data_IF_337936154077
#
_entry.id   IF_337936154077
#
_cell.length_a   1.000
_cell.length_b   1.000
_cell.length_c   1.000
_cell.angle_alpha   90.00
_cell.angle_beta   90.00
_cell.angle_gamma   90.00
#
_symmetry.space_group_name_H-M   'P 1'
#
loop_
_entity.id
_entity.type
_entity.pdbx_description
1 polymer ?
#
# COMPACT_ATOMS: atom_id res chain seq x y z
N UNK A 1 -28.55 2.22 26.85
CA UNK A 1 -28.14 1.67 25.62
C UNK A 1 -27.56 2.87 24.47
N UNK A 2 -26.15 2.81 24.03
CA UNK A 2 -25.99 4.26 23.39
C UNK A 2 -26.30 3.35 22.30
N UNK A 3 -26.88 4.47 21.34
CA UNK A 3 -27.51 4.30 20.20
C UNK A 3 -26.48 4.04 18.98
N UNK A 4 -25.58 2.87 18.18
CA UNK A 4 -24.72 3.02 17.34
C UNK A 4 -24.47 4.20 15.71
N UNK A 5 -23.84 5.12 15.95
CA UNK A 5 -23.60 5.63 15.09
C UNK A 5 -23.82 5.06 13.69
N UNK A 6 -24.87 6.19 12.87
CA UNK A 6 -25.15 5.67 11.52
C UNK A 6 -25.25 7.07 10.86
N UNK A 7 -24.55 5.95 9.56
CA UNK A 7 -23.99 7.53 8.98
C UNK A 7 -23.27 7.15 7.33
N UNK A 8 -23.09 7.31 6.73
CA UNK A 8 -22.19 7.52 5.42
C UNK A 8 -20.86 8.12 5.62
N UNK A 9 -20.03 7.42 4.83
CA UNK A 9 -18.26 7.38 5.25
C UNK A 9 -17.82 8.06 3.53
N UNK A 10 -18.19 9.54 3.80
CA UNK A 10 -17.95 10.26 2.71
C UNK A 10 -16.84 11.09 2.38
N UNK A 11 -15.83 10.83 1.45
CA UNK A 11 -14.80 11.38 1.88
C UNK A 11 -15.06 13.02 1.20
N UNK A 12 -15.01 14.10 2.16
CA UNK A 12 -15.53 15.38 1.80
C UNK A 12 -14.51 16.39 0.62
N UNK A 13 -13.39 15.95 0.89
CA UNK A 13 -12.73 16.85 -0.08
C UNK A 13 -12.38 16.13 -1.53
N UNK A 14 -11.54 16.03 -2.75
CA UNK A 14 -11.09 15.51 -3.34
C UNK A 14 -10.25 14.75 -2.99
N UNK A 15 -9.85 13.48 -3.99
CA UNK A 15 -8.83 12.92 -4.09
C UNK A 15 -7.82 13.20 -5.25
N UNK A 16 -6.54 13.29 -4.67
CA UNK A 16 -5.65 14.22 -5.52
C UNK A 16 -4.23 13.06 -5.83
N UNK A 17 -3.96 13.42 -7.36
CA UNK A 17 -2.08 13.13 -7.52
C UNK A 17 -1.36 13.86 -6.71
N UNK A 18 -0.38 13.25 -6.03
CA UNK A 18 1.09 13.73 -5.65
C UNK A 18 1.79 14.23 -6.74
N UNK A 19 2.15 15.93 -6.72
CA UNK A 19 2.53 16.35 -8.22
C UNK A 19 4.05 15.53 -7.73
N UNK A 20 4.37 14.62 -6.49
CA UNK A 20 5.76 13.95 -6.83
C UNK A 20 6.36 13.09 -5.65
N UNK A 21 6.06 11.89 -5.72
CA UNK A 21 6.44 11.04 -7.00
C UNK A 21 5.03 10.55 -7.98
N UNK A 22 5.22 10.39 -8.99
CA UNK A 22 4.44 10.07 -10.26
C UNK A 22 3.67 8.86 -10.13
N UNK A 23 2.24 8.89 -10.40
CA UNK A 23 1.52 8.07 -10.06
C UNK A 23 1.25 7.35 -8.46
N UNK A 24 1.38 8.22 -7.32
CA UNK A 24 1.15 8.45 -6.39
C UNK A 24 0.01 8.74 -6.00
N UNK A 25 -1.15 8.38 -5.32
CA UNK A 25 -2.37 9.07 -5.18
C UNK A 25 -2.76 9.27 -3.54
N UNK A 26 -3.52 10.42 -3.32
CA UNK A 26 -3.37 10.74 -1.91
C UNK A 26 -5.60 11.12 -1.79
N UNK A 27 -5.68 11.21 -0.53
CA UNK A 27 -7.19 11.49 -0.10
C UNK A 27 -7.45 11.73 1.17
N UNK A 28 -8.18 12.39 1.95
CA UNK A 28 -8.69 12.34 2.73
C UNK A 28 -8.81 11.29 3.99
N UNK A 29 -8.40 11.37 5.34
CA UNK A 29 -8.88 10.36 6.33
C UNK A 29 -10.33 10.41 6.73
N UNK A 30 -10.95 9.95 6.29
CA UNK A 30 -12.53 9.69 6.80
C UNK A 30 -12.66 8.81 8.56
N UNK A 31 -13.16 9.85 9.70
CA UNK A 31 -13.30 8.87 10.88
C UNK A 31 -14.58 7.73 10.62
N UNK A 32 -13.53 6.37 11.04
CA UNK A 32 -14.36 5.29 11.36
C UNK A 32 -14.56 4.46 10.16
N UNK A 33 -13.63 5.07 9.06
CA UNK A 33 -13.25 3.98 7.88
C UNK A 33 -12.75 3.00 8.89
N UNK A 34 -12.68 1.83 8.15
CA UNK A 34 -11.98 0.38 7.61
C UNK A 34 -10.77 0.60 7.20
N UNK A 35 -11.21 1.39 6.29
CA UNK A 35 -10.46 0.75 4.93
C UNK A 35 -10.75 1.76 3.64
N UNK A 36 -9.81 1.62 2.31
CA UNK A 36 -10.12 2.44 1.22
C UNK A 36 -10.50 1.50 0.25
N UNK A 37 -11.22 1.68 -0.66
CA UNK A 37 -11.55 0.60 -1.93
C UNK A 37 -10.87 1.72 -3.04
N UNK A 38 -10.16 1.53 -3.95
CA UNK A 38 -9.48 2.44 -5.26
C UNK A 38 -9.60 1.37 -6.29
N UNK A 39 -10.23 2.24 -7.76
CA UNK A 39 -9.80 1.72 -8.79
C UNK A 39 -8.97 3.25 -9.42
N UNK A 40 -8.26 2.41 -10.25
CA UNK A 40 -7.89 2.89 -11.15
C UNK A 40 -7.67 2.89 -12.99
N UNK A 41 -8.31 3.85 -13.67
CA UNK A 41 -8.51 4.14 -14.58
C UNK A 41 -7.65 4.55 -15.62
N UNK A 42 -7.43 4.45 -17.07
CA UNK A 42 -6.97 4.44 -17.91
C UNK A 42 -8.16 5.11 -19.26
N UNK A 43 -7.54 6.27 -19.58
CA UNK A 43 -8.71 6.79 -21.18
C UNK A 43 -10.35 6.09 -20.71
N UNK A 44 -10.54 6.58 -19.13
CA UNK A 44 -11.87 6.03 -19.21
C UNK A 44 -12.22 4.80 -18.44
N UNK A 45 -11.13 3.89 -19.20
CA UNK A 45 -11.36 2.11 -19.04
C UNK A 45 -10.66 2.17 -17.56
N UNK A 46 -11.17 1.06 -17.21
CA UNK A 46 -10.99 0.69 -15.45
C UNK A 46 -9.77 -0.66 -15.76
N UNK A 47 -8.58 0.06 -15.29
CA UNK A 47 -7.46 -1.01 -15.40
C UNK A 47 -7.19 -2.31 -14.26
N UNK A 48 -7.24 -1.36 -12.94
CA UNK A 48 -7.30 -2.06 -11.64
C UNK A 48 -8.67 -1.32 -10.56
N UNK A 49 -8.05 -2.21 -10.10
CA UNK A 49 -9.16 -2.29 -8.71
C UNK A 49 -8.29 -2.62 -7.00
N UNK A 50 -8.33 -2.18 -6.09
CA UNK A 50 -7.35 -2.68 -4.99
C UNK A 50 -8.67 -2.27 -4.08
N UNK A 51 -8.95 -3.39 -2.78
CA UNK A 51 -9.82 -3.25 -1.64
C UNK A 51 -8.72 -3.47 -0.54
N UNK A 52 -9.57 -3.00 1.01
CA UNK A 52 -9.01 -2.40 1.78
C UNK A 52 -7.45 -2.09 1.66
N UNK A 53 -7.64 -0.90 1.81
CA UNK A 53 -6.42 0.07 1.56
C UNK A 53 -6.33 0.53 3.02
N UNK A 54 -5.79 0.40 3.80
CA UNK A 54 -6.04 1.07 4.85
C UNK A 54 -4.92 2.57 5.17
N UNK A 55 -4.17 2.69 4.43
CA UNK A 55 -3.73 4.06 4.29
C UNK A 55 -4.46 4.86 3.54
N UNK A 56 -4.19 6.57 3.65
CA UNK A 56 -4.69 7.14 2.93
C UNK A 56 -3.67 8.13 1.51
N UNK A 57 -2.84 7.24 1.20
CA UNK A 57 -2.07 7.20 -0.08
C UNK A 57 -1.89 5.82 -0.50
N UNK A 58 -2.15 6.17 -1.70
CA UNK A 58 -1.15 4.61 -2.54
C UNK A 58 -0.89 4.99 -4.22
N UNK A 59 0.07 4.23 -4.50
CA UNK A 59 0.83 4.13 -5.71
C UNK A 59 1.08 3.39 -6.00
N UNK A 60 0.24 4.14 -7.46
CA UNK A 60 -0.65 3.51 -8.71
C UNK A 60 0.49 3.01 -9.44
N UNK A 61 1.73 3.38 -9.69
CA UNK A 61 2.85 3.42 -10.53
C UNK A 61 3.18 2.68 -11.42
N UNK A 62 2.90 1.44 -10.55
CA UNK A 62 3.35 -0.27 -11.28
C UNK A 62 2.63 -0.70 -12.25
N UNK A 63 1.08 0.04 -12.34
CA UNK A 63 -0.02 -0.37 -13.10
C UNK A 63 -0.01 1.12 -14.27
N UNK A 64 0.80 1.68 -14.61
CA UNK A 64 0.59 2.72 -15.12
C UNK A 64 1.44 2.55 -16.48
N UNK A 65 1.48 1.05 -17.27
CA UNK A 65 2.31 0.40 -18.21
C UNK A 65 2.03 1.18 -19.08
N UNK A 66 0.96 2.07 -19.75
CA UNK A 66 1.15 2.45 -21.07
C UNK A 66 0.85 4.29 -20.98
N UNK A 67 1.39 4.59 -21.79
CA UNK A 67 0.98 6.33 -21.82
C UNK A 67 -1.01 6.20 -22.14
N UNK A 68 -1.16 7.16 -21.72
CA UNK A 68 -2.65 7.83 -21.16
C UNK A 68 -3.03 8.35 -20.27
N UNK A 69 -4.64 9.15 -20.27
CA UNK A 69 -4.63 9.28 -19.16
C UNK A 69 -5.61 8.67 -18.21
N UNK A 70 -4.72 8.85 -16.89
CA UNK A 70 -5.11 8.11 -15.71
C UNK A 70 -5.88 8.97 -14.73
N UNK A 71 -6.76 8.24 -14.12
CA UNK A 71 -8.00 8.37 -12.68
C UNK A 71 -7.42 7.54 -11.91
N UNK A 72 -7.77 7.87 -10.46
CA UNK A 72 -8.08 7.03 -9.74
C UNK A 72 -9.57 7.66 -9.23
N UNK A 73 -10.37 6.56 -8.43
CA UNK A 73 -11.30 6.74 -7.70
C UNK A 73 -11.12 6.41 -6.32
N UNK A 74 -11.77 6.44 -5.31
CA UNK A 74 -11.43 6.10 -4.04
C UNK A 74 -12.75 6.21 -2.97
N UNK A 75 -13.33 5.57 -2.34
CA UNK A 75 -14.32 5.37 -1.29
C UNK A 75 -13.88 4.78 0.26
N UNK A 76 -14.23 5.49 1.05
CA UNK A 76 -14.05 5.28 2.26
C UNK A 76 -15.00 3.63 2.44
N UNK A 77 -14.75 2.66 2.98
CA UNK A 77 -15.88 1.44 3.66
C UNK A 77 -15.17 1.30 5.19
N UNK A 78 -16.11 0.57 5.94
CA UNK A 78 -16.70 0.42 7.61
C UNK A 78 -15.60 -0.57 7.54
N UNK A 79 -15.11 -0.87 8.95
CA UNK A 79 -14.70 -2.22 9.67
C UNK A 79 -15.70 -2.89 9.58
N UNK A 80 -15.02 -4.34 9.05
CA UNK A 80 -15.21 -5.60 8.85
C UNK A 80 -15.71 -6.46 10.84
N UNK A 81 -16.97 -5.63 10.84
CA UNK A 81 -16.99 -5.58 12.64
C UNK A 81 -18.93 -5.71 12.24
N UNK A 82 -19.60 -6.24 13.89
CA UNK A 82 -21.07 -6.10 13.90
C UNK A 82 -21.77 -5.04 13.58
N UNK A 83 -20.58 -3.39 13.40
CA UNK A 83 -21.31 -2.09 13.89
C UNK A 83 -22.00 -1.98 12.26
N UNK A 84 -21.66 -2.62 11.14
CA UNK A 84 -21.79 -2.56 9.41
C UNK A 84 -23.07 -2.58 9.07
N UNK A 85 -23.93 -3.09 10.24
CA UNK A 85 -25.46 -2.67 9.93
C UNK A 85 -26.10 -1.13 10.28
N UNK A 86 -25.17 -0.13 10.51
CA UNK A 86 -25.52 1.38 10.68
C UNK A 86 -24.40 2.34 10.30
N UNK A 87 -23.38 1.86 9.48
CA UNK A 87 -22.33 2.80 8.75
C UNK A 87 -22.11 1.72 7.22
N UNK A 88 -22.23 2.87 6.31
CA UNK A 88 -22.38 2.59 5.33
C UNK A 88 -20.99 3.20 4.38
N UNK A 89 -20.64 2.41 3.29
CA UNK A 89 -19.59 2.54 2.73
C UNK A 89 -19.86 4.29 1.71
N UNK A 90 -19.14 5.21 1.63
CA UNK A 90 -18.84 6.15 1.16
C UNK A 90 -18.88 6.26 -0.18
N UNK A 91 -19.68 7.38 -0.49
CA UNK A 91 -19.55 7.51 -2.57
C UNK A 91 -18.23 7.43 -2.81
N UNK A 92 -18.27 6.82 -4.38
CA UNK A 92 -16.61 7.06 -5.17
C UNK A 92 -16.63 8.62 -5.19
N UNK A 93 -15.25 9.13 -4.99
CA UNK A 93 -14.50 10.29 -4.96
C UNK A 93 -13.75 10.03 -6.41
N UNK A 94 -13.59 11.00 -7.61
CA UNK A 94 -12.32 11.21 -8.08
C UNK A 94 -11.25 11.37 -7.97
N UNK A 95 -10.25 11.38 -8.50
CA UNK A 95 -9.08 12.61 -8.52
C UNK A 95 -9.11 13.13 -10.04
N UNK A 96 -8.46 14.78 -9.92
CA UNK A 96 -7.88 14.33 -11.45
C UNK A 96 -7.57 13.66 -12.10
N UNK A 97 -7.26 14.30 -13.23
CA UNK A 97 -6.60 13.16 -14.69
C UNK A 97 -5.21 13.74 -14.26
N UNK A 98 -4.20 12.66 -14.72
CA UNK A 98 -2.72 12.85 -14.57
C UNK A 98 -2.58 12.14 -16.30
N UNK A 99 -2.16 13.34 -17.25
CA UNK A 99 -1.54 12.46 -18.41
C UNK A 99 -0.28 11.78 -17.47
N UNK A 100 0.16 10.83 -18.71
CA UNK A 100 1.36 10.13 -18.44
C UNK A 100 2.03 9.64 -20.38
N UNK A 101 2.98 10.18 -20.57
CA UNK A 101 3.98 9.92 -21.97
C UNK A 101 4.36 8.93 -21.52
N UNK A 102 4.83 8.14 -22.84
CA UNK A 102 5.48 7.01 -23.18
C UNK A 102 6.73 6.65 -22.56
N UNK A 103 7.58 7.92 -22.32
CA UNK A 103 8.88 8.12 -21.56
C UNK A 103 8.59 7.91 -20.13
N UNK A 104 7.67 8.54 -19.40
CA UNK A 104 7.26 7.96 -17.90
C UNK A 104 5.99 7.05 -17.70
N UNK A 105 6.30 5.78 -18.32
CA UNK A 105 5.32 4.73 -18.23
C UNK A 105 6.45 4.05 -17.16
N UNK A 106 5.73 3.53 -16.60
CA UNK A 106 5.95 1.73 -15.59
C UNK A 106 6.60 0.88 -16.49
N UNK A 107 7.97 0.59 -16.72
CA UNK A 107 7.86 -0.25 -17.21
C UNK A 107 9.47 -1.52 -16.49
N UNK A 108 9.03 -2.95 -16.25
CA UNK A 108 10.01 -3.74 -16.15
C UNK A 108 11.12 -3.58 -16.38
N UNK A 109 11.86 -2.85 -14.89
CA UNK A 109 13.48 -2.36 -15.35
C UNK A 109 13.72 -0.78 -15.86
N UNK A 110 12.44 -0.40 -15.75
CA UNK A 110 12.33 1.29 -15.95
C UNK A 110 12.09 2.06 -14.74
N UNK A 111 12.72 2.39 -14.02
CA UNK A 111 12.20 3.19 -12.82
C UNK A 111 11.14 4.73 -13.29
N UNK A 112 10.36 4.86 -12.52
CA UNK A 112 10.10 6.53 -12.76
C UNK A 112 11.08 7.14 -13.46
N UNK A 113 10.74 7.79 -13.68
CA UNK A 113 12.16 9.10 -14.38
C UNK A 113 12.16 9.74 -13.26
N UNK A 114 13.29 9.59 -12.58
CA UNK A 114 14.69 10.37 -11.65
C UNK A 114 15.44 9.33 -12.65
N UNK A 115 16.44 9.86 -13.23
CA UNK A 115 17.25 9.61 -14.03
C UNK A 115 18.63 9.32 -13.57
N UNK A 116 18.62 8.40 -12.25
CA UNK A 116 19.51 7.42 -11.93
C UNK A 116 19.29 5.86 -11.54
N UNK A 117 18.34 5.11 -12.25
CA UNK A 117 17.84 3.62 -11.86
C UNK A 117 18.33 2.72 -12.80
N UNK A 118 19.51 2.58 -12.87
CA UNK A 118 19.81 1.58 -13.52
C UNK A 118 19.69 0.28 -12.78
N UNK A 119 20.30 -1.21 -13.63
CA UNK A 119 19.79 -2.13 -12.80
C UNK A 119 20.06 -2.47 -11.24
N UNK A 120 21.39 -1.97 -11.32
CA UNK A 120 21.88 -1.53 -9.78
C UNK A 120 20.83 -1.65 -8.62
N UNK A 121 19.95 -1.27 -8.68
CA UNK A 121 19.06 -1.01 -7.97
C UNK A 121 17.54 -2.00 -7.22
N UNK A 122 17.74 -3.33 -7.82
CA UNK A 122 17.34 -4.28 -7.44
C UNK A 122 17.63 -4.76 -5.81
N UNK A 123 16.99 -4.95 -4.91
CA UNK A 123 17.16 -5.66 -3.54
C UNK A 123 16.68 -4.11 -2.22
N UNK A 124 17.15 -4.25 -1.84
CA UNK A 124 16.76 -3.18 -0.49
C UNK A 124 17.12 -1.84 -0.75
N UNK A 125 16.63 -1.14 -0.09
CA UNK A 125 16.20 0.38 -0.31
C UNK A 125 15.98 0.92 1.02
N UNK A 126 16.45 1.94 1.34
CA UNK A 126 16.39 3.00 2.47
C UNK A 126 16.11 4.68 2.18
N UNK A 127 15.18 4.50 2.96
CA UNK A 127 14.52 5.99 2.85
C UNK A 127 14.43 6.54 4.18
N UNK A 128 13.81 7.73 4.46
CA UNK A 128 13.26 8.51 5.46
C UNK A 128 12.09 7.47 6.80
N UNK A 129 11.46 6.87 5.80
CA UNK A 129 10.32 5.93 6.39
C UNK A 129 10.85 4.11 7.00
N UNK A 130 11.72 3.98 6.23
CA UNK A 130 12.52 2.88 6.66
C UNK A 130 13.15 1.92 5.45
N UNK A 131 13.33 0.72 5.39
CA UNK A 131 13.69 -0.45 4.29
C UNK A 131 12.49 -0.86 3.77
N UNK A 132 12.45 -1.00 2.38
CA UNK A 132 11.95 -1.71 1.63
C UNK A 132 12.66 -2.55 0.64
N UNK A 133 11.74 -3.27 -0.42
CA UNK A 133 12.70 -4.37 -1.23
C UNK A 133 12.45 -4.10 -2.44
N UNK A 134 13.06 -4.04 -3.59
CA UNK A 134 12.74 -3.76 -4.92
C UNK A 134 12.71 -5.09 -5.64
N UNK A 135 11.88 -5.21 -6.09
CA UNK A 135 11.64 -6.53 -6.71
C UNK A 135 12.48 -6.66 -8.20
N UNK A 136 13.15 -7.41 -8.96
CA UNK A 136 13.57 -7.23 -10.33
C UNK A 136 12.76 -6.61 -11.55
N UNK A 137 11.05 -7.27 -11.16
CA UNK A 137 10.17 -6.31 -11.68
C UNK A 137 9.87 -4.89 -11.39
N UNK A 138 10.65 -4.56 -10.52
CA UNK A 138 10.65 -2.81 -10.21
C UNK A 138 9.39 -2.90 -9.23
N UNK A 139 8.28 -3.92 -9.22
CA UNK A 139 7.40 -3.98 -8.00
C UNK A 139 8.17 -4.01 -6.13
N UNK A 140 7.30 -4.27 -5.62
CA UNK A 140 8.03 -3.76 -3.86
C UNK A 140 6.33 -4.98 -3.05
N UNK A 141 7.01 -5.40 -2.44
CA UNK A 141 5.92 -6.29 -1.32
C UNK A 141 5.41 -5.02 -0.47
N UNK A 142 3.66 -5.85 -0.26
CA UNK A 142 2.96 -4.45 0.59
C UNK A 142 2.16 -5.63 0.82
N UNK A 143 2.09 -5.48 2.39
CA UNK A 143 0.89 -6.24 3.39
C UNK A 143 1.46 -7.76 2.96
N UNK A 144 2.62 -7.97 2.86
CA UNK A 144 2.57 -9.72 2.48
C UNK A 144 4.02 -9.89 3.10
N UNK A 145 4.11 -11.46 2.82
CA UNK A 145 5.86 -12.03 3.52
C UNK A 145 6.17 -12.07 1.68
N UNK A 146 7.45 -11.67 2.07
CA UNK A 146 8.26 -12.22 0.80
C UNK A 146 9.64 -12.77 0.72
N UNK A 147 9.65 -14.03 0.65
CA UNK A 147 11.13 -14.63 0.84
C UNK A 147 12.37 -13.73 0.40
N UNK A 148 13.22 -13.84 0.68
CA UNK A 148 13.98 -12.63 0.00
C UNK A 148 15.79 -13.52 0.68
N UNK A 149 16.57 -14.15 -0.44
CA UNK A 149 17.95 -14.76 -0.05
C UNK A 149 17.89 -15.30 0.80
N UNK A 150 16.66 -16.14 1.46
CA UNK A 150 16.32 -17.47 1.99
C UNK A 150 15.62 -17.06 3.84
N UNK A 151 15.54 -15.74 3.59
CA UNK A 151 15.09 -15.39 4.82
C UNK A 151 13.51 -14.69 4.34
N UNK A 152 12.91 -14.85 5.45
CA UNK A 152 11.34 -14.21 5.31
C UNK A 152 11.22 -12.75 5.86
N UNK A 153 10.69 -12.03 5.52
CA UNK A 153 10.17 -10.52 5.70
C UNK A 153 8.89 -10.41 5.43
N UNK A 154 8.18 -9.37 6.50
CA UNK A 154 7.05 -9.37 6.79
C UNK A 154 6.65 -7.49 6.64
N UNK A 155 6.13 -7.37 4.92
CA UNK A 155 6.18 -5.51 5.01
C UNK A 155 4.51 -5.18 5.16
N UNK A 156 5.00 -4.05 5.85
CA UNK A 156 3.52 -3.33 6.00
C UNK A 156 2.63 -3.01 4.03
N UNK A 157 1.44 -2.08 4.84
CA UNK A 157 1.03 -1.52 3.70
C UNK A 157 1.44 -0.58 2.71
N UNK A 158 2.45 0.17 3.37
CA UNK A 158 3.32 0.95 2.87
C UNK A 158 4.63 0.14 1.91
N UNK A 159 4.69 -0.87 2.59
CA UNK A 159 5.79 -1.62 1.79
C UNK A 159 7.03 -1.90 2.29
N UNK A 160 6.92 -1.38 3.49
CA UNK A 160 8.34 -1.13 4.54
C UNK A 160 8.41 -2.78 5.59
N UNK A 161 9.83 -2.87 6.20
CA UNK A 161 9.29 -4.33 6.54
C UNK A 161 9.27 -3.91 7.92
N UNK A 162 8.39 -4.66 8.55
CA UNK A 162 8.27 -4.76 10.13
C UNK A 162 9.35 -5.59 10.97
N UNK A 163 9.43 -4.84 11.68
CA UNK A 163 10.39 -5.57 13.29
C UNK A 163 9.47 -6.03 14.37
N UNK A 164 10.34 -6.65 15.21
CA UNK A 164 9.61 -7.08 16.28
C UNK A 164 8.28 -8.31 16.25
N UNK A 165 7.35 -8.33 17.74
CA UNK A 165 6.84 -9.14 17.30
C UNK A 165 5.57 -8.66 16.56
N UNK A 166 5.05 -9.69 15.41
CA UNK A 166 4.16 -9.43 15.01
C UNK A 166 3.03 -10.46 14.76
N UNK A 167 1.71 -10.34 14.98
CA UNK A 167 0.59 -11.20 15.08
C UNK A 167 -0.09 -11.40 14.04
N UNK A 168 -0.22 -12.18 13.03
CA UNK A 168 -0.59 -12.26 11.69
C UNK A 168 -1.13 -13.86 11.60
N UNK A 169 -2.66 -14.18 11.56
CA UNK A 169 -3.48 -15.21 10.75
C UNK A 169 -3.61 -15.92 12.51
N UNK A 170 -3.70 -15.23 13.33
CA UNK A 170 -3.44 -15.83 14.88
C UNK A 170 -2.28 -16.63 15.37
N UNK A 171 -0.78 -15.97 14.88
CA UNK A 171 0.06 -16.83 14.60
C UNK A 171 1.08 -15.64 15.71
N UNK A 172 2.08 -15.28 16.08
CA UNK A 172 2.83 -15.08 16.40
C UNK A 172 4.02 -15.24 15.42
N UNK A 173 4.67 -14.13 14.96
CA UNK A 173 6.30 -14.20 14.06
C UNK A 173 6.98 -13.12 14.91
N UNK A 174 8.19 -13.58 15.10
CA UNK A 174 9.65 -12.72 15.52
C UNK A 174 10.30 -12.24 14.67
N UNK A 175 10.31 -10.56 14.13
CA UNK A 175 11.02 -10.23 13.08
C UNK A 175 12.37 -9.55 13.78
N UNK A 176 13.86 -10.01 13.58
CA UNK A 176 14.81 -9.13 14.18
C UNK A 176 15.01 -7.67 13.87
N UNK A 177 15.98 -6.69 14.31
CA UNK A 177 16.11 -5.45 14.13
C UNK A 177 16.27 -5.39 12.44
N UNK A 178 16.75 -6.28 11.36
CA UNK A 178 16.25 -5.76 10.56
C UNK A 178 15.24 -6.83 9.21
N UNK A 179 14.40 -7.34 9.99
CA UNK A 179 13.35 -7.84 9.52
C UNK A 179 13.18 -8.90 9.44
N UNK A 180 14.28 -9.81 9.41
CA UNK A 180 14.29 -11.13 9.16
C UNK A 180 13.54 -12.13 10.42
N UNK A 181 12.50 -12.96 9.85
CA UNK A 181 11.92 -13.43 10.68
C UNK A 181 12.89 -15.06 11.32
N UNK A 182 12.73 -14.92 12.48
CA UNK A 182 13.45 -15.55 13.51
C UNK A 182 12.73 -16.96 13.47
N UNK A 183 13.67 -18.03 13.09
CA UNK A 183 13.47 -19.13 13.37
C UNK A 183 14.26 -20.24 13.93
N UNK A 184 13.30 -21.01 14.60
CA UNK A 184 13.90 -22.39 15.64
C UNK A 184 14.69 -21.08 16.79
N UNK A 185 15.03 -21.63 18.04
CA UNK A 185 15.41 -21.22 19.21
C UNK A 185 15.89 -19.74 19.53
N UNK A 186 15.77 -18.76 19.79
CA UNK A 186 16.36 -17.59 20.01
C UNK A 186 15.38 -16.85 21.32
N UNK A 187 16.19 -15.87 22.12
CA UNK A 187 15.82 -15.37 22.85
C UNK A 187 15.49 -13.82 23.18
N UNK A 188 14.18 -13.52 23.58
CA UNK A 188 14.09 -11.98 23.79
C UNK A 188 13.59 -11.75 25.04
N UNK A 189 14.28 -10.70 25.19
CA UNK A 189 13.74 -10.32 27.00
C UNK A 189 13.94 -11.24 27.92
N UNK A 190 15.11 -12.22 27.84
CA UNK A 190 15.78 -13.14 29.16
C UNK A 190 14.87 -13.87 28.49
N UNK A 191 14.06 -14.17 27.68
CA UNK A 191 13.10 -15.72 27.18
C UNK A 191 12.91 -16.25 25.84
N UNK A 192 13.08 -17.73 26.08
CA UNK A 192 13.34 -18.18 24.49
C UNK A 192 12.23 -18.56 24.20
N UNK A 193 12.17 -18.30 22.79
CA UNK A 193 11.20 -18.70 21.89
C UNK A 193 11.58 -19.65 20.92
N UNK A 194 10.65 -20.25 20.11
CA UNK A 194 10.81 -21.26 19.04
C UNK A 194 9.72 -20.81 18.01
#
# INVERSE_FOLDING_TARGET
>A
KLTPASGTLDIRNSAEWVGYPLGKGTWEAVPYAGAYELKLYRDGQMIQGVAKVNATTYDFYPFMTQAGRYQFRVRAIPKDTEEQGYITSGDWVYSDEQDIDDDQTYSQGGGRQNSNLTPANIGWVKNSDGWWYRNADGSYPANTWQNIDGAWYLFDYDGYILTGWQLKNGKYYYLDSNGAMQTGWFQDNRKWYY
#
